data_IF_282045034512
#
_entry.id   IF_282045034512
#
_cell.length_a   1.000
_cell.length_b   1.000
_cell.length_c   1.000
_cell.angle_alpha   90.00
_cell.angle_beta   90.00
_cell.angle_gamma   90.00
#
_symmetry.space_group_name_H-M   'P 1'
#
loop_
_entity.id
_entity.type
_entity.pdbx_description
1 polymer ?
#
# COMPACT_ATOMS: atom_id res chain seq x y z
N UNK A 1 2.69 0.33 -22.52
CA UNK A 1 3.40 -0.12 -23.88
C UNK A 1 4.28 -1.43 -23.43
N UNK A 2 5.12 -1.16 -22.63
CA UNK A 2 5.89 -2.40 -22.05
C UNK A 2 4.86 -3.84 -21.81
N UNK A 3 4.06 -4.39 -21.44
CA UNK A 3 3.09 -5.01 -20.93
C UNK A 3 2.11 -5.45 -22.40
N UNK A 4 1.67 -4.34 -23.12
CA UNK A 4 1.83 -5.00 -24.77
C UNK A 4 2.29 -5.65 -25.45
N UNK A 5 4.23 -5.27 -25.17
CA UNK A 5 5.07 -5.88 -26.10
C UNK A 5 5.13 -7.57 -25.68
N UNK A 6 5.38 -7.24 -24.24
CA UNK A 6 5.45 -8.83 -23.43
C UNK A 6 3.84 -9.64 -23.97
N UNK A 7 3.17 -9.33 -24.24
CA UNK A 7 1.99 -10.02 -24.21
C UNK A 7 1.64 -10.32 -25.83
N UNK A 8 2.23 -9.02 -26.53
CA UNK A 8 2.51 -9.71 -28.24
C UNK A 8 3.60 -11.03 -28.52
N UNK A 9 4.29 -10.59 -28.25
CA UNK A 9 5.94 -11.66 -27.70
C UNK A 9 5.20 -12.65 -27.24
N UNK A 10 4.67 -13.32 -26.50
CA UNK A 10 4.04 -14.09 -25.68
C UNK A 10 2.77 -14.74 -26.39
N UNK A 11 1.62 -14.58 -26.86
CA UNK A 11 0.47 -14.06 -27.73
C UNK A 11 0.79 -14.63 -29.58
N UNK A 12 2.37 -14.07 -29.62
CA UNK A 12 2.30 -13.74 -30.76
C UNK A 12 1.34 -13.59 -31.94
N UNK A 13 0.46 -12.89 -31.39
CA UNK A 13 -1.17 -11.75 -31.87
C UNK A 13 -1.00 -10.55 -31.18
N UNK A 14 -0.95 -9.73 -32.59
CA UNK A 14 -1.37 -8.11 -31.95
C UNK A 14 -3.14 -8.16 -31.77
N UNK A 15 -3.78 -9.15 -31.87
CA UNK A 15 -5.39 -8.89 -31.98
C UNK A 15 -5.47 -9.23 -30.81
N UNK A 16 -4.61 -10.33 -30.03
CA UNK A 16 -5.06 -11.44 -28.78
C UNK A 16 -4.45 -10.14 -27.84
N UNK A 17 -3.05 -9.82 -27.38
CA UNK A 17 -2.58 -9.19 -27.12
C UNK A 17 -3.32 -7.35 -26.90
N UNK A 18 -3.90 -6.87 -27.65
CA UNK A 18 -4.70 -5.73 -27.88
C UNK A 18 -5.69 -6.08 -26.76
N UNK A 19 -6.66 -7.16 -27.17
CA UNK A 19 -7.62 -7.36 -26.51
C UNK A 19 -7.62 -7.68 -24.87
N UNK A 20 -6.79 -8.00 -24.84
CA UNK A 20 -6.18 -8.46 -22.92
C UNK A 20 -6.28 -6.91 -22.51
N UNK A 21 -5.28 -6.03 -23.24
CA UNK A 21 -4.88 -4.80 -22.59
C UNK A 21 -6.58 -3.70 -22.37
N UNK A 22 -6.95 -4.01 -23.78
CA UNK A 22 -8.32 -3.47 -23.89
C UNK A 22 -9.09 -3.40 -22.81
N UNK A 23 -9.11 -4.87 -22.35
CA UNK A 23 -10.21 -5.43 -21.26
C UNK A 23 -9.52 -5.14 -20.22
N UNK A 24 -8.19 -4.95 -19.47
CA UNK A 24 -7.77 -4.60 -18.16
C UNK A 24 -7.98 -2.84 -18.51
N UNK A 25 -7.56 -2.19 -19.65
CA UNK A 25 -8.39 -0.80 -19.25
C UNK A 25 -9.22 -0.19 -19.26
N UNK A 26 -10.18 -1.00 -19.72
CA UNK A 26 -11.85 -1.12 -19.36
C UNK A 26 -12.08 -1.28 -18.08
N UNK A 27 -11.14 -2.10 -17.35
CA UNK A 27 -11.40 -2.65 -15.89
C UNK A 27 -10.96 -1.23 -15.04
N UNK A 28 -9.51 -0.74 -15.61
CA UNK A 28 -9.40 0.46 -14.61
C UNK A 28 -10.41 1.53 -14.82
N UNK A 29 -10.47 2.03 -16.01
CA UNK A 29 -11.19 3.25 -16.54
C UNK A 29 -13.27 3.17 -15.60
N UNK A 30 -13.56 2.06 -15.93
CA UNK A 30 -14.50 1.80 -14.93
C UNK A 30 -14.35 1.83 -13.27
N UNK A 31 -13.45 1.39 -13.16
CA UNK A 31 -12.69 1.57 -11.66
C UNK A 31 -12.40 3.10 -11.15
N UNK A 32 -12.28 3.95 -11.76
CA UNK A 32 -11.72 5.15 -11.89
C UNK A 32 -13.18 6.16 -11.58
N UNK A 33 -14.07 5.41 -12.70
CA UNK A 33 -15.64 6.18 -12.54
C UNK A 33 -16.71 5.52 -11.17
N UNK A 34 -16.41 4.57 -10.71
CA UNK A 34 -17.10 4.24 -9.92
C UNK A 34 -16.29 4.54 -8.55
N UNK A 35 -15.11 5.15 -8.14
CA UNK A 35 -14.36 5.85 -7.26
C UNK A 35 -15.41 7.60 -7.31
N UNK A 36 -15.45 8.17 -8.69
CA UNK A 36 -15.47 9.53 -8.21
C UNK A 36 -17.01 9.70 -7.94
N UNK A 37 -18.14 8.30 -8.80
CA UNK A 37 -19.40 7.99 -7.90
C UNK A 37 -19.50 8.11 -6.72
N UNK A 38 -18.51 7.57 -6.27
CA UNK A 38 -18.73 6.87 -4.52
C UNK A 38 -18.25 8.48 -3.86
N UNK A 39 -17.64 9.28 -4.67
CA UNK A 39 -16.89 10.49 -3.84
C UNK A 39 -15.85 10.85 -3.55
N UNK A 40 -15.01 9.85 -3.84
CA UNK A 40 -13.48 9.84 -3.41
C UNK A 40 -12.54 10.12 -4.48
N UNK A 41 -11.85 10.29 -4.55
CA UNK A 41 -10.93 11.19 -5.13
C UNK A 41 -9.19 9.80 -5.54
N UNK A 42 -8.32 10.68 -5.88
CA UNK A 42 -7.20 9.73 -6.20
C UNK A 42 -6.36 10.53 -5.10
N UNK A 43 -5.72 9.69 -4.40
CA UNK A 43 -4.75 10.38 -3.38
C UNK A 43 -3.59 9.57 -3.31
N UNK A 44 -2.36 10.60 -3.05
CA UNK A 44 -0.82 9.62 -3.15
C UNK A 44 -0.78 8.49 -2.81
N UNK A 45 -1.76 7.76 -1.90
CA UNK A 45 -0.96 6.53 -0.89
C UNK A 45 -2.17 5.80 -2.00
N UNK A 46 -3.14 5.85 -2.70
CA UNK A 46 -4.33 5.16 -3.63
C UNK A 46 -4.04 5.16 -5.25
N UNK A 47 -2.77 6.35 -5.30
CA UNK A 47 -2.42 6.57 -6.79
C UNK A 47 -1.90 4.78 -7.01
N UNK A 48 -1.19 3.91 -6.91
CA UNK A 48 -1.15 2.97 -6.78
C UNK A 48 -2.38 1.53 -7.34
N UNK A 49 -3.58 1.97 -7.33
CA UNK A 49 -4.28 0.93 -6.93
C UNK A 49 -4.89 0.80 -8.32
N UNK A 50 -4.98 1.69 -9.13
CA UNK A 50 -4.94 1.47 -10.86
C UNK A 50 -4.34 0.55 -11.44
N UNK A 51 -2.77 0.87 -10.93
CA UNK A 51 -1.54 -0.38 -11.88
C UNK A 51 -1.89 -1.69 -11.39
N UNK A 52 -2.19 -1.55 -9.50
CA UNK A 52 -3.01 -2.90 -9.17
C UNK A 52 -3.93 -3.39 -10.06
N UNK A 53 -5.40 -2.52 -10.09
CA UNK A 53 -6.19 -3.61 -11.18
C UNK A 53 -5.45 -3.61 -12.39
N UNK A 54 -4.68 -3.27 -12.93
CA UNK A 54 -4.55 -3.12 -14.65
C UNK A 54 -3.99 -4.76 -14.18
N UNK A 55 -2.64 -4.77 -13.24
CA UNK A 55 -1.93 -6.04 -13.55
C UNK A 55 -2.66 -7.29 -12.71
N UNK A 56 -3.43 -7.12 -11.68
CA UNK A 56 -4.51 -8.34 -11.66
C UNK A 56 -5.33 -8.44 -13.30
N UNK A 57 -5.81 -7.80 -13.76
CA UNK A 57 -7.01 -7.86 -15.09
C UNK A 57 -5.61 -8.30 -16.09
N UNK A 58 -4.42 -8.08 -16.63
CA UNK A 58 -4.08 -8.30 -17.21
C UNK A 58 -3.59 -9.89 -17.06
N UNK A 59 -3.11 -10.39 -16.08
CA UNK A 59 -2.76 -11.66 -15.85
C UNK A 59 -3.93 -12.62 -15.53
N UNK A 60 -5.36 -12.23 -15.40
CA UNK A 60 -6.66 -13.31 -15.36
C UNK A 60 -7.01 -13.01 -17.22
N UNK A 61 -6.96 -11.98 -17.85
CA UNK A 61 -6.91 -12.04 -19.35
C UNK A 61 -5.77 -12.90 -20.19
N UNK A 62 -4.28 -13.05 -19.44
CA UNK A 62 -3.56 -13.98 -20.21
C UNK A 62 -4.01 -15.20 -20.00
N UNK A 63 -4.40 -15.80 -18.57
CA UNK A 63 -4.80 -17.18 -18.40
C UNK A 63 -6.12 -17.33 -19.29
N UNK A 64 -7.06 -16.32 -19.83
CA UNK A 64 -7.63 -17.03 -20.69
C UNK A 64 -7.52 -16.69 -22.06
N UNK A 65 -6.62 -16.44 -22.41
CA UNK A 65 -6.05 -15.71 -23.77
C UNK A 65 -5.36 -17.31 -24.14
N UNK A 66 -4.66 -17.89 -23.34
CA UNK A 66 -3.42 -18.91 -22.86
C UNK A 66 -4.74 -20.23 -23.19
N UNK A 67 -5.57 -20.63 -22.23
CA UNK A 67 -6.73 -21.21 -22.76
C UNK A 67 -7.46 -21.28 -23.82
N UNK A 68 -8.15 -20.07 -24.26
CA UNK A 68 -8.18 -19.47 -25.71
C UNK A 68 -7.55 -20.38 -27.16
N UNK A 69 -5.76 -20.10 -27.11
CA UNK A 69 -5.31 -20.46 -27.71
C UNK A 69 -4.92 -21.74 -27.93
N UNK A 70 -4.48 -22.33 -26.50
CA UNK A 70 -4.74 -24.02 -27.03
C UNK A 70 -5.98 -24.73 -26.89
N UNK A 71 -7.03 -24.19 -26.86
CA UNK A 71 -8.29 -24.27 -27.75
C UNK A 71 -8.30 -24.29 -29.46
N UNK A 72 -7.84 -23.29 -29.63
CA UNK A 72 -7.82 -22.41 -31.46
C UNK A 72 -6.50 -23.70 -31.95
N UNK A 73 -5.47 -23.38 -31.35
CA UNK A 73 -4.77 -24.67 -31.86
C UNK A 73 -4.80 -26.24 -31.93
N UNK A 74 -5.11 -26.52 -30.69
CA UNK A 74 -4.88 -28.13 -30.54
C UNK A 74 -6.66 -28.09 -29.81
N UNK A 75 -7.55 -28.01 -30.01
CA UNK A 75 -8.72 -28.64 -29.42
C UNK A 75 -8.89 -28.62 -27.72
N UNK A 76 -7.83 -28.22 -27.34
CA UNK A 76 -7.86 -28.68 -25.90
C UNK A 76 -6.25 -27.88 -24.96
N UNK A 77 -5.99 -28.19 -23.86
CA UNK A 77 -5.00 -27.89 -23.07
C UNK A 77 -3.90 -28.50 -24.16
N UNK A 78 -2.88 -27.23 -23.84
CA UNK A 78 -1.42 -27.65 -24.20
C UNK A 78 -0.48 -28.78 -23.56
N UNK A 79 -1.12 -29.55 -23.23
CA UNK A 79 -0.61 -30.43 -22.52
C UNK A 79 -0.59 -32.23 -22.94
N UNK A 80 1.21 -32.85 -23.31
CA UNK A 80 1.56 -33.86 -24.58
C UNK A 80 2.51 -33.68 -25.04
N UNK A 81 2.96 -34.43 -25.60
CA UNK A 81 4.27 -34.13 -26.68
C UNK A 81 3.94 -33.87 -27.63
N UNK A 82 5.13 -32.93 -28.48
CA UNK A 82 4.76 -32.07 -29.47
C UNK A 82 4.18 -32.69 -30.90
N UNK A 83 4.16 -34.40 -30.93
CA UNK A 83 3.71 -35.29 -32.03
C UNK A 83 2.08 -35.03 -31.69
N UNK A 84 2.04 -35.35 -30.12
CA UNK A 84 0.58 -35.79 -30.32
C UNK A 84 -0.26 -34.52 -30.34
N UNK A 85 0.52 -33.22 -29.97
CA UNK A 85 -0.34 -31.64 -30.40
C UNK A 85 -0.31 -31.82 -31.37
N UNK A 86 0.84 -31.90 -32.47
CA UNK A 86 0.64 -31.99 -33.89
C UNK A 86 -0.86 -32.46 -34.45
N UNK A 87 -0.83 -34.17 -33.71
CA UNK A 87 -2.27 -35.13 -34.47
C UNK A 87 -3.75 -34.31 -34.12
N UNK A 88 -3.50 -33.19 -33.03
CA UNK A 88 -4.53 -32.80 -32.32
C UNK A 88 -5.00 -31.13 -33.96
N UNK A 89 -6.86 -31.17 -32.99
CA UNK A 89 -7.15 -30.47 -34.20
C UNK A 89 -7.70 -29.44 -33.85
N UNK A 90 -7.65 -27.98 -34.07
CA UNK A 90 -8.16 -26.62 -33.51
C UNK A 90 -9.65 -26.51 -33.75
N UNK A 91 -10.63 -25.56 -32.62
CA UNK A 91 -11.64 -25.72 -32.72
C UNK A 91 -12.13 -24.38 -33.19
N UNK A 92 -13.05 -24.22 -33.81
CA UNK A 92 -13.66 -22.50 -34.06
C UNK A 92 -13.62 -21.48 -33.14
N UNK A 93 -13.29 -20.18 -33.36
CA UNK A 93 -12.94 -19.18 -32.49
C UNK A 93 -14.03 -19.40 -31.27
N UNK A 94 -15.50 -19.07 -31.96
CA UNK A 94 -16.75 -19.24 -30.82
C UNK A 94 -16.34 -20.42 -29.88
N UNK A 95 -16.28 -21.90 -30.40
CA UNK A 95 -16.53 -23.14 -29.65
C UNK A 95 -15.23 -23.18 -28.75
N UNK A 96 -13.67 -22.32 -28.85
CA UNK A 96 -12.78 -22.33 -28.02
C UNK A 96 -13.04 -21.39 -27.51
N UNK A 97 -13.85 -19.84 -27.03
CA UNK A 97 -14.19 -19.17 -26.14
C UNK A 97 -14.92 -19.62 -25.11
N UNK A 98 -16.39 -20.24 -25.61
CA UNK A 98 -16.82 -21.11 -24.77
C UNK A 98 -16.19 -21.87 -23.57
N UNK A 99 -15.37 -22.88 -24.70
CA UNK A 99 -14.36 -23.57 -23.74
C UNK A 99 -13.20 -23.47 -22.38
N UNK A 100 -12.71 -22.20 -23.14
CA UNK A 100 -11.80 -21.56 -22.23
C UNK A 100 -12.37 -20.90 -21.45
N UNK A 101 -13.55 -20.22 -21.56
CA UNK A 101 -15.05 -19.67 -20.42
C UNK A 101 -14.77 -20.62 -19.44
N UNK A 102 -15.44 -21.89 -19.90
CA UNK A 102 -16.22 -23.08 -18.83
C UNK A 102 -14.77 -23.30 -18.08
N UNK A 103 -13.73 -23.74 -18.58
CA UNK A 103 -12.24 -23.82 -17.73
C UNK A 103 -11.96 -22.97 -16.43
N UNK A 104 -12.00 -21.51 -17.13
CA UNK A 104 -11.62 -20.49 -16.18
C UNK A 104 -12.42 -19.91 -15.36
N UNK A 105 -14.05 -20.14 -15.60
CA UNK A 105 -14.88 -19.45 -14.84
C UNK A 105 -15.16 -20.05 -13.20
N UNK A 106 -14.98 -20.88 -12.64
CA UNK A 106 -14.76 -21.34 -11.40
C UNK A 106 -13.16 -21.08 -10.46
N UNK A 107 -12.39 -21.42 -11.68
CA UNK A 107 -10.92 -21.02 -10.57
C UNK A 107 -10.82 -19.21 -10.74
N UNK A 108 -11.07 -18.91 -11.99
CA UNK A 108 -10.74 -17.44 -12.00
C UNK A 108 -12.11 -16.50 -11.20
N UNK A 109 -13.26 -17.35 -11.03
CA UNK A 109 -14.36 -16.50 -9.87
C UNK A 109 -13.82 -16.49 -8.50
N UNK A 110 -13.12 -17.70 -8.46
CA UNK A 110 -13.09 -18.28 -6.89
C UNK A 110 -11.76 -17.67 -6.45
N UNK A 111 -10.68 -17.27 -7.62
CA UNK A 111 -9.37 -16.17 -7.15
C UNK A 111 -9.63 -14.52 -6.95
N UNK A 112 -10.71 -14.35 -8.48
CA UNK A 112 -11.13 -13.15 -8.03
C UNK A 112 -11.86 -12.65 -6.38
N UNK A 113 -12.98 -13.42 -6.47
CA UNK A 113 -13.61 -13.44 -5.29
C UNK A 113 -12.94 -13.66 -3.73
N UNK A 114 -11.95 -14.32 -4.23
CA UNK A 114 -10.53 -14.25 -2.54
C UNK A 114 -10.49 -12.75 -2.53
N UNK A 115 -9.98 -12.13 -3.70
CA UNK A 115 -8.78 -10.98 -4.03
C UNK A 115 -9.93 -9.61 -3.49
N UNK A 116 -11.17 -9.68 -3.78
CA UNK A 116 -12.48 -9.00 -3.22
C UNK A 116 -12.42 -9.19 -1.32
N UNK A 117 -12.33 -10.19 -1.22
CA UNK A 117 -12.57 -10.32 0.63
C UNK A 117 -11.52 -10.23 1.05
N UNK A 118 -10.07 -10.41 0.59
CA UNK A 118 -8.43 -10.04 0.57
C UNK A 118 -8.40 -8.66 1.21
N UNK A 119 -8.82 -7.56 0.02
CA UNK A 119 -8.90 -6.21 0.18
C UNK A 119 -10.16 -5.53 1.00
N UNK A 120 -10.96 -6.43 1.14
CA UNK A 120 -12.38 -5.90 1.90
C UNK A 120 -11.81 -5.90 2.85
N UNK A 121 -11.06 -6.96 3.60
CA UNK A 121 -10.73 -7.20 4.93
C UNK A 121 -9.73 -5.89 5.56
N UNK A 122 -9.38 -5.14 4.68
CA UNK A 122 -8.40 -4.29 4.63
C UNK A 122 -9.17 -2.68 5.14
N UNK A 123 -10.57 -2.62 5.03
CA UNK A 123 -11.22 -1.99 5.92
C UNK A 123 -11.74 -1.84 7.03
N UNK A 124 -11.42 -2.87 7.70
CA UNK A 124 -11.29 -3.09 9.54
C UNK A 124 -10.26 -2.37 9.91
N UNK A 125 -9.29 -1.45 9.06
CA UNK A 125 -8.17 -0.96 9.71
C UNK A 125 -8.69 0.37 9.92
N UNK A 126 -9.01 0.87 11.16
CA UNK A 126 -9.89 2.48 11.22
C UNK A 126 -9.00 3.18 10.83
N UNK A 127 -8.28 3.80 9.82
CA UNK A 127 -7.76 4.96 9.01
C UNK A 127 -8.24 5.12 8.07
N UNK A 128 -8.32 6.47 7.76
CA UNK A 128 -9.43 6.58 6.37
C UNK A 128 -8.90 6.79 5.59
N UNK A 129 -7.50 7.41 5.31
CA UNK A 129 -6.88 6.95 3.61
C UNK A 129 -6.72 5.14 3.33
N UNK A 130 -6.59 4.36 4.22
CA UNK A 130 -6.63 2.92 3.70
C UNK A 130 -8.01 2.38 4.21
N UNK A 131 -9.24 2.74 4.08
CA UNK A 131 -10.26 2.26 3.60
C UNK A 131 -10.44 2.80 2.40
N UNK A 132 -10.28 4.14 2.04
CA UNK A 132 -10.25 4.80 0.47
C UNK A 132 -9.30 3.79 -0.48
N UNK A 133 -8.73 3.33 -0.11
CA UNK A 133 -7.83 2.25 -0.76
C UNK A 133 -8.30 0.86 -1.21
N UNK A 134 -8.72 0.49 0.33
CA UNK A 134 -9.38 -0.90 -0.24
C UNK A 134 -10.58 -1.02 -0.59
N UNK A 135 -11.79 0.12 -0.58
CA UNK A 135 -12.65 0.34 -1.08
C UNK A 135 -12.58 0.48 -2.73
N UNK A 136 -11.81 0.80 -3.34
CA UNK A 136 -11.22 1.28 -4.22
C UNK A 136 -10.64 0.30 -4.87
N UNK A 137 -9.78 -0.49 -4.01
CA UNK A 137 -9.27 -1.92 -4.53
C UNK A 137 -10.50 -2.94 -4.66
N UNK A 138 -10.95 -3.45 -4.03
CA UNK A 138 -12.23 -4.45 -3.59
C UNK A 138 -13.32 -4.08 -4.74
N UNK A 139 -13.29 -2.63 -5.47
CA UNK A 139 -14.43 -2.40 -6.21
C UNK A 139 -13.45 -2.91 -7.99
N UNK A 140 -12.12 -2.39 -7.82
CA UNK A 140 -11.46 -2.63 -9.08
C UNK A 140 -11.75 -4.08 -8.96
N UNK A 141 -11.40 -5.15 -8.58
CA UNK A 141 -11.23 -6.13 -8.60
C UNK A 141 -12.21 -6.67 -8.69
N UNK A 142 -13.57 -6.31 -8.43
CA UNK A 142 -14.84 -7.13 -8.87
C UNK A 142 -15.09 -6.40 -9.93
N UNK A 143 -14.80 -5.48 -10.33
CA UNK A 143 -14.92 -5.06 -11.98
C UNK A 143 -14.15 -5.75 -13.31
N UNK A 144 -13.01 -6.39 -12.84
CA UNK A 144 -11.89 -7.56 -13.64
C UNK A 144 -12.78 -8.57 -14.16
N UNK A 145 -14.09 -8.95 -12.76
CA UNK A 145 -14.76 -10.16 -12.89
C UNK A 145 -15.32 -9.95 -14.58
N UNK A 146 -16.36 -9.01 -14.53
CA UNK A 146 -17.04 -8.67 -15.63
C UNK A 146 -16.36 -8.30 -17.12
N UNK A 147 -15.26 -7.61 -16.24
CA UNK A 147 -14.55 -7.34 -18.05
C UNK A 147 -14.11 -8.93 -18.90
N UNK A 148 -12.73 -9.16 -17.93
CA UNK A 148 -12.14 -10.45 -17.87
C UNK A 148 -12.78 -11.60 -17.70
N UNK A 149 -13.62 -12.19 -17.20
CA UNK A 149 -14.59 -13.47 -17.50
C UNK A 149 -15.48 -12.94 -18.14
N UNK A 150 -15.97 -11.90 -18.67
CA UNK A 150 -17.43 -11.52 -19.60
C UNK A 150 -16.99 -11.11 -20.52
N UNK A 151 -16.37 -9.89 -20.90
CA UNK A 151 -16.17 -9.13 -21.92
C UNK A 151 -15.36 -9.54 -22.48
N UNK A 152 -14.30 -10.34 -21.90
CA UNK A 152 -12.96 -10.67 -23.05
C UNK A 152 -12.96 -11.86 -23.89
N UNK A 153 -13.76 -12.90 -23.31
CA UNK A 153 -14.18 -14.11 -24.30
C UNK A 153 -15.30 -14.31 -24.93
N UNK A 154 -16.42 -12.68 -24.66
CA UNK A 154 -17.00 -12.48 -25.75
C UNK A 154 -16.32 -11.56 -27.05
N UNK A 155 -15.60 -10.87 -26.79
CA UNK A 155 -14.46 -10.41 -28.14
C UNK A 155 -13.65 -11.57 -28.56
N UNK A 156 -13.56 -12.37 -27.81
CA UNK A 156 -12.63 -13.07 -28.49
C UNK A 156 -13.57 -14.25 -29.47
N UNK A 157 -14.41 -14.44 -29.38
CA UNK A 157 -15.18 -15.16 -29.66
C UNK A 157 -15.49 -14.45 -31.08
N UNK A 158 -15.84 -13.37 -31.49
CA UNK A 158 -16.17 -12.59 -32.96
C UNK A 158 -14.07 -12.58 -33.56
N UNK A 159 -13.51 -13.04 -32.64
CA UNK A 159 -11.85 -13.30 -33.18
C UNK A 159 -11.08 -13.73 -34.24
N UNK A 160 -11.20 -13.88 -35.99
CA UNK A 160 -10.74 -14.51 -36.88
C UNK A 160 -8.99 -13.92 -36.44
N UNK A 161 -8.56 -15.22 -36.37
CA UNK A 161 -6.74 -15.24 -36.21
C UNK A 161 -6.19 -15.64 -38.01
N UNK A 162 -5.80 -14.88 -38.14
CA UNK A 162 -4.76 -15.22 -39.45
C UNK A 162 -3.57 -15.91 -39.62
N UNK A 163 -3.31 -16.93 -40.41
CA UNK A 163 -2.32 -17.51 -40.47
C UNK A 163 -2.08 -18.33 -39.57
N UNK A 164 -3.30 -19.46 -38.76
CA UNK A 164 -3.38 -20.28 -37.90
C UNK A 164 -2.09 -21.47 -37.64
N UNK A 165 -1.78 -22.10 -38.96
CA UNK A 165 -0.25 -22.83 -39.42
C UNK A 165 0.88 -22.27 -39.08
N UNK A 166 1.11 -21.68 -39.42
CA UNK A 166 2.21 -20.44 -39.41
C UNK A 166 2.39 -20.51 -37.51
N UNK A 167 1.23 -20.03 -37.21
CA UNK A 167 1.58 -19.54 -35.46
C UNK A 167 1.25 -20.97 -34.34
N UNK A 168 0.56 -22.09 -35.10
CA UNK A 168 0.75 -22.97 -34.26
C UNK A 168 2.23 -23.76 -34.57
N UNK A 169 2.64 -23.64 -35.56
CA UNK A 169 4.31 -24.16 -36.14
C UNK A 169 5.28 -23.48 -34.97
N UNK A 170 5.07 -22.17 -34.80
CA UNK A 170 5.74 -21.51 -33.78
C UNK A 170 6.01 -21.86 -32.60
N UNK A 171 4.52 -21.83 -31.85
CA UNK A 171 4.20 -22.26 -30.80
C UNK A 171 4.75 -23.69 -30.50
N UNK A 172 4.83 -24.48 -30.99
CA UNK A 172 5.27 -25.96 -30.98
C UNK A 172 6.37 -25.88 -30.91
N UNK A 173 7.56 -25.14 -31.39
CA UNK A 173 9.15 -24.62 -31.06
C UNK A 173 9.29 -23.95 -30.06
N UNK A 174 8.11 -22.62 -29.56
CA UNK A 174 7.80 -22.25 -28.71
C UNK A 174 7.73 -23.42 -27.03
N UNK A 175 7.39 -24.13 -27.35
CA UNK A 175 7.40 -25.43 -26.28
C UNK A 175 8.64 -26.30 -25.93
N UNK A 176 9.03 -26.43 -27.15
CA UNK A 176 9.93 -27.31 -27.26
C UNK A 176 11.48 -25.94 -26.55
N UNK A 177 11.64 -24.96 -26.51
CA UNK A 177 12.80 -24.27 -26.85
C UNK A 177 13.41 -24.08 -25.41
N UNK A 178 12.71 -24.54 -24.21
CA UNK A 178 13.39 -24.41 -22.88
C UNK A 178 13.04 -25.90 -22.35
N UNK A 179 12.60 -26.92 -22.87
CA UNK A 179 12.57 -28.15 -22.11
C UNK A 179 14.13 -28.87 -21.60
N UNK A 180 15.11 -28.06 -21.95
CA UNK A 180 16.43 -28.12 -21.37
C UNK A 180 16.58 -27.42 -19.57
N UNK A 181 15.79 -26.37 -19.69
CA UNK A 181 15.37 -25.56 -18.48
C UNK A 181 14.53 -26.66 -17.39
N UNK A 182 13.62 -26.99 -18.05
CA UNK A 182 12.34 -27.23 -17.47
C UNK A 182 12.90 -28.82 -16.64
N UNK A 183 13.36 -29.18 -17.85
CA UNK A 183 14.12 -31.14 -17.38
C UNK A 183 15.15 -30.34 -15.51
N UNK A 184 16.14 -29.25 -16.48
CA UNK A 184 17.28 -29.13 -14.51
C UNK A 184 16.19 -28.89 -13.71
N UNK A 185 15.16 -27.80 -13.95
CA UNK A 185 14.47 -27.33 -12.56
C UNK A 185 13.38 -28.87 -12.09
N UNK A 186 13.06 -29.64 -13.11
CA UNK A 186 12.33 -31.15 -12.29
C UNK A 186 13.15 -31.76 -11.77
N UNK A 187 14.00 -31.44 -11.91
CA UNK A 187 15.52 -32.29 -10.95
C UNK A 187 15.27 -32.08 -9.73
N UNK A 188 14.88 -30.48 -9.51
CA UNK A 188 14.38 -30.22 -7.91
C UNK A 188 13.59 -31.20 -7.54
N UNK A 189 12.50 -30.78 -8.03
CA UNK A 189 11.25 -32.44 -7.04
C UNK A 189 11.44 -33.70 -7.13
N UNK A 190 12.73 -34.04 -7.31
CA UNK A 190 13.28 -35.40 -6.65
C UNK A 190 12.95 -35.47 -5.54
N UNK A 191 13.04 -36.70 -4.05
CA UNK A 191 12.24 -36.45 -3.22
C UNK A 191 13.75 -35.79 -2.20
N UNK A 192 15.29 -36.81 -2.69
CA UNK A 192 15.93 -36.05 -1.62
C UNK A 192 16.43 -34.53 -2.00
N UNK A 193 16.50 -34.03 -3.31
CA UNK A 193 16.59 -32.46 -3.75
C UNK A 193 15.34 -31.90 -2.99
N UNK A 194 13.87 -32.36 -2.88
CA UNK A 194 13.31 -31.65 -2.84
C UNK A 194 13.21 -31.50 -1.22
N UNK A 195 13.73 -32.52 -0.71
CA UNK A 195 14.09 -32.40 0.75
C UNK A 195 15.35 -31.32 1.27
N UNK A 196 15.98 -31.28 0.54
CA UNK A 196 17.12 -30.28 0.57
C UNK A 196 16.66 -28.81 0.22
N UNK A 197 15.90 -28.69 -0.93
CA UNK A 197 15.21 -26.85 -1.06
C UNK A 197 14.19 -27.30 0.30
N UNK A 198 13.62 -28.09 0.58
CA UNK A 198 12.78 -27.34 1.87
C UNK A 198 13.62 -26.98 2.94
N UNK A 199 14.25 -28.42 3.44
CA UNK A 199 15.32 -27.52 4.91
C UNK A 199 15.93 -26.25 4.35
N UNK A 200 16.42 -25.77 3.13
CA UNK A 200 17.01 -24.59 2.94
C UNK A 200 15.96 -23.56 3.44
N UNK A 201 14.78 -23.38 2.45
CA UNK A 201 13.64 -22.69 2.87
C UNK A 201 13.15 -22.68 4.41
N UNK A 202 13.21 -24.34 5.21
CA UNK A 202 13.29 -23.75 6.87
C UNK A 202 13.99 -22.96 6.98
N UNK A 203 14.90 -23.42 6.83
CA UNK A 203 16.42 -22.61 7.38
C UNK A 203 16.65 -21.22 7.24
N UNK A 204 16.37 -20.63 5.71
CA UNK A 204 16.25 -19.49 5.39
C UNK A 204 14.62 -18.33 6.27
N UNK A 205 13.78 -19.09 6.92
CA UNK A 205 12.97 -18.83 7.09
C UNK A 205 12.98 -18.94 8.60
N UNK A 206 13.42 -19.86 9.08
CA UNK A 206 14.01 -19.35 10.66
C UNK A 206 14.91 -18.66 10.89
N UNK A 207 16.10 -18.08 9.81
CA UNK A 207 16.60 -17.40 9.71
C UNK A 207 15.93 -15.54 9.70
N UNK A 208 15.45 -15.48 9.05
CA UNK A 208 14.16 -14.14 8.50
C UNK A 208 13.62 -14.26 9.56
N UNK A 209 13.07 -15.25 10.53
CA UNK A 209 12.14 -14.52 11.63
C UNK A 209 12.98 -14.17 12.71
N UNK A 210 14.20 -14.76 13.06
CA UNK A 210 14.84 -14.00 14.35
C UNK A 210 15.11 -12.83 13.65
N UNK A 211 15.30 -12.32 12.70
CA UNK A 211 16.00 -10.72 12.25
C UNK A 211 14.35 -9.97 11.75
N UNK A 212 13.54 -10.64 12.80
CA UNK A 212 12.00 -9.88 12.17
C UNK A 212 11.95 -8.59 13.33
N UNK A 213 12.30 -8.74 14.64
CA UNK A 213 12.25 -7.83 15.70
C UNK A 213 13.10 -6.67 15.22
N UNK A 214 14.28 -7.02 14.53
CA UNK A 214 14.92 -5.76 13.67
C UNK A 214 14.50 -4.66 13.14
N UNK A 215 13.06 -5.38 12.14
CA UNK A 215 12.28 -3.73 11.30
C UNK A 215 11.64 -3.41 11.82
N UNK A 216 12.25 -2.21 11.65
CA UNK A 216 12.03 -0.75 12.31
C UNK A 216 10.37 -0.57 11.48
N UNK A 217 9.98 0.15 12.46
CA UNK A 217 8.20 0.49 12.53
C UNK A 217 8.35 1.82 12.54
N UNK A 218 7.32 2.31 11.23
CA UNK A 218 7.71 4.33 11.41
C UNK A 218 8.65 5.33 10.68
N UNK A 219 9.08 6.05 10.75
CA UNK A 219 10.13 6.84 10.08
C UNK A 219 11.33 6.56 10.19
N UNK A 220 11.97 5.91 9.03
CA UNK A 220 13.35 4.91 9.69
C UNK A 220 14.49 6.12 9.27
N UNK A 221 14.27 7.46 8.67
CA UNK A 221 14.76 8.82 8.02
C UNK A 221 14.66 10.41 9.11
N UNK A 222 15.63 11.21 8.73
CA UNK A 222 15.35 11.95 9.80
C UNK A 222 14.34 12.99 8.69
N UNK A 223 13.53 13.69 9.33
CA UNK A 223 12.27 14.39 8.38
C UNK A 223 11.00 13.87 8.48
N UNK A 224 10.23 13.66 7.21
CA UNK A 224 9.18 12.94 6.37
C UNK A 224 9.69 11.97 5.72
N UNK A 225 9.45 10.74 5.72
CA UNK A 225 9.69 9.97 4.99
C UNK A 225 8.99 9.29 4.05
N UNK A 226 7.82 10.13 3.69
CA UNK A 226 6.68 10.00 2.90
C UNK A 226 7.92 11.35 1.35
N UNK A 227 8.64 11.79 1.53
CA UNK A 227 9.73 12.55 0.73
C UNK A 227 10.83 11.99 0.39
N UNK A 228 11.53 12.61 -0.50
CA UNK A 228 12.31 11.98 -0.66
C UNK A 228 13.51 12.41 0.16
N UNK A 229 14.61 11.56 0.71
CA UNK A 229 15.82 12.29 1.36
C UNK A 229 16.60 14.05 1.31
N UNK A 230 16.34 14.19 -0.77
CA UNK A 230 17.18 15.38 -0.60
C UNK A 230 15.98 16.70 -0.56
N UNK A 231 14.71 16.64 -0.65
CA UNK A 231 13.27 17.28 -0.30
C UNK A 231 14.19 18.14 0.44
N UNK A 232 13.62 19.80 0.27
CA UNK A 232 14.24 20.95 0.51
C UNK A 232 13.62 21.15 2.10
N UNK A 233 12.20 20.24 2.45
CA UNK A 233 11.43 19.93 3.84
C UNK A 233 12.88 19.23 4.65
N UNK A 234 13.12 18.15 3.98
CA UNK A 234 14.12 17.20 4.92
C UNK A 234 15.76 17.71 5.22
N UNK A 235 15.89 18.59 4.38
CA UNK A 235 17.27 19.44 4.33
C UNK A 235 17.12 20.41 5.18
N UNK A 236 15.96 21.18 5.23
CA UNK A 236 16.16 22.34 5.83
C UNK A 236 15.74 21.90 7.36
N UNK A 237 14.76 20.85 7.82
CA UNK A 237 14.68 20.24 9.28
C UNK A 237 15.40 19.77 9.54
N UNK A 238 16.94 19.18 9.23
CA UNK A 238 18.33 18.28 9.85
C UNK A 238 18.95 20.21 9.69
N UNK A 239 18.96 20.79 8.87
CA UNK A 239 19.78 21.74 9.71
C UNK A 239 19.30 23.02 10.50
N UNK A 240 17.75 22.97 10.95
CA UNK A 240 17.36 23.77 11.67
C UNK A 240 17.63 22.75 13.31
N UNK A 241 17.69 21.21 13.14
CA UNK A 241 18.09 20.57 14.45
C UNK A 241 19.22 20.95 14.76
N UNK A 242 19.88 21.12 13.79
CA UNK A 242 21.42 20.37 14.22
C UNK A 242 22.02 22.38 14.45
N UNK A 243 21.16 22.97 14.14
CA UNK A 243 22.16 24.38 13.82
C UNK A 243 21.64 25.29 15.26
N UNK A 244 20.65 24.86 15.55
CA UNK A 244 19.31 25.37 16.54
C UNK A 244 19.02 24.73 17.04
N UNK A 245 19.52 23.30 17.56
CA UNK A 245 19.05 22.56 18.94
C UNK A 245 17.39 22.81 19.23
N UNK A 246 16.89 22.85 18.14
CA UNK A 246 14.70 23.06 18.19
C UNK A 246 14.96 21.89 17.08
N UNK A 247 13.88 20.78 17.91
CA UNK A 247 13.36 20.30 17.41
C UNK A 247 12.18 20.83 16.27
N UNK A 248 11.92 20.37 14.83
CA UNK A 248 10.35 20.30 14.53
C UNK A 248 9.28 19.44 14.82
N UNK A 249 9.49 18.78 15.67
CA UNK A 249 8.91 17.82 16.40
C UNK A 249 8.70 18.52 18.10
N UNK A 250 7.12 18.78 18.04
CA UNK A 250 6.56 19.52 19.44
C UNK A 250 5.49 18.69 19.90
N UNK A 251 6.15 18.36 21.19
CA UNK A 251 5.37 17.14 22.34
C UNK A 251 4.19 18.31 23.17
N UNK A 252 2.94 18.47 22.81
CA UNK A 252 1.63 18.98 23.50
C UNK A 252 1.32 18.38 24.27
N UNK A 253 1.43 18.66 25.82
CA UNK A 253 0.58 17.60 26.54
C UNK A 253 -0.44 18.77 27.47
N UNK A 254 -1.63 18.30 27.42
CA UNK A 254 -2.73 18.57 27.72
C UNK A 254 -2.74 18.61 28.78
N UNK A 255 -2.60 18.98 30.63
CA UNK A 255 -3.24 19.17 31.88
C UNK A 255 -5.14 19.06 32.11
N UNK A 256 -5.60 18.03 31.45
CA UNK A 256 -7.08 18.52 31.73
C UNK A 256 -7.26 18.85 33.76
N UNK A 257 -7.99 19.99 33.96
CA UNK A 257 -8.34 19.79 35.55
C UNK A 257 -9.53 21.00 35.02
N UNK A 258 -10.78 20.79 36.94
CA UNK A 258 -11.90 21.43 36.55
C UNK A 258 -11.67 23.11 36.39
N UNK A 259 -13.00 23.52 36.08
CA UNK A 259 -13.14 25.21 35.37
C UNK A 259 -12.43 26.32 36.14
N UNK A 260 -11.65 27.21 35.57
CA UNK A 260 -10.77 27.89 35.60
C UNK A 260 -9.57 27.55 36.93
N UNK A 261 -9.12 26.09 36.48
CA UNK A 261 -8.16 25.55 37.07
C UNK A 261 -6.76 26.23 37.42
N UNK A 262 -6.06 27.09 36.22
CA UNK A 262 -5.07 27.67 35.95
C UNK A 262 -5.02 28.94 36.48
N UNK A 263 -5.67 29.52 37.33
CA UNK A 263 -5.87 31.13 38.10
C UNK A 263 -6.15 30.42 39.62
N UNK A 264 -7.06 29.35 39.90
CA UNK A 264 -7.55 29.47 40.89
C UNK A 264 -7.34 28.22 41.70
N UNK A 265 -6.45 27.07 40.99
CA UNK A 265 -6.62 25.85 41.72
C UNK A 265 -4.69 25.85 41.30
N UNK A 266 -4.04 26.55 42.72
CA UNK A 266 -2.69 26.30 43.11
C UNK A 266 -2.18 24.75 42.66
N UNK A 267 -2.97 23.56 43.05
CA UNK A 267 -2.16 22.39 43.48
C UNK A 267 -2.51 21.48 41.89
N UNK A 268 -3.00 22.55 40.71
CA UNK A 268 -2.81 21.87 39.56
C UNK A 268 -1.84 22.25 39.07
N UNK A 269 -1.39 23.92 39.27
CA UNK A 269 -0.23 24.69 38.69
C UNK A 269 0.94 24.31 39.20
N UNK A 270 0.85 23.93 40.37
CA UNK A 270 1.95 23.04 41.00
C UNK A 270 2.33 21.76 40.38
N UNK A 271 1.55 20.97 39.72
CA UNK A 271 1.58 19.63 39.51
C UNK A 271 2.10 19.93 37.89
N UNK A 272 1.36 20.70 37.28
CA UNK A 272 1.96 21.02 35.79
C UNK A 272 3.63 21.25 35.77
N UNK A 273 3.97 22.60 37.02
CA UNK A 273 5.66 23.27 36.96
C UNK A 273 6.07 21.65 36.92
N UNK A 274 5.77 21.10 38.27
CA UNK A 274 6.87 19.60 38.81
C UNK A 274 6.93 18.87 37.54
N UNK A 275 5.54 18.83 36.70
CA UNK A 275 5.77 17.84 35.28
C UNK A 275 6.68 17.83 34.33
N UNK A 276 6.99 20.09 33.85
CA UNK A 276 7.44 20.43 33.62
C UNK A 276 8.89 20.24 33.74
N UNK A 277 9.04 20.29 35.33
CA UNK A 277 10.84 20.46 35.19
C UNK A 277 11.18 19.00 35.13
N UNK A 278 10.41 18.16 35.66
CA UNK A 278 10.98 16.53 35.49
C UNK A 278 11.00 16.57 34.22
N UNK A 279 10.16 16.75 33.10
CA UNK A 279 10.55 16.59 31.59
C UNK A 279 11.94 17.62 30.81
N UNK A 280 12.27 18.61 31.66
CA UNK A 280 13.42 19.17 31.65
C UNK A 280 14.17 18.39 31.52
N UNK A 281 14.67 17.60 32.36
CA UNK A 281 15.73 17.01 33.12
C UNK A 281 15.29 14.80 32.15
N UNK A 282 15.09 14.99 31.18
CA UNK A 282 14.58 13.90 30.51
C UNK A 282 15.42 13.95 29.03
N UNK A 283 16.40 12.67 29.20
CA UNK A 283 17.55 12.72 28.24
C UNK A 283 16.70 12.62 26.76
N UNK A 284 17.22 14.02 26.06
CA UNK A 284 16.49 13.94 24.46
C UNK A 284 15.37 14.84 24.60
N UNK A 285 15.14 15.14 25.77
CA UNK A 285 14.08 16.91 25.59
C UNK A 285 14.99 18.05 25.25
N UNK A 286 15.23 18.60 24.20
CA UNK A 286 15.55 20.11 24.51
C UNK A 286 14.98 20.87 24.99
N UNK A 287 13.87 21.17 25.10
CA UNK A 287 12.93 22.59 25.77
C UNK A 287 11.97 22.15 26.28
N UNK A 288 11.34 22.35 27.35
CA UNK A 288 10.23 22.33 27.79
C UNK A 288 9.45 23.68 28.51
N UNK A 289 8.02 23.93 27.99
CA UNK A 289 7.62 25.31 28.42
C UNK A 289 6.36 24.74 28.76
N UNK A 290 5.92 25.57 30.05
CA UNK A 290 4.57 25.56 30.66
C UNK A 290 4.21 26.92 31.27
N UNK A 291 2.59 26.99 31.08
CA UNK A 291 2.07 28.00 31.80
C UNK A 291 2.60 28.38 33.15
N UNK A 292 2.76 27.62 34.41
CA UNK A 292 3.41 28.06 35.37
C UNK A 292 4.77 28.81 35.76
N UNK A 293 5.75 28.39 34.16
CA UNK A 293 7.26 29.05 34.64
C UNK A 293 6.69 30.32 34.08
N UNK A 294 5.64 31.04 33.10
CA UNK A 294 5.47 32.41 33.03
C UNK A 294 5.11 32.87 33.99
N UNK A 295 4.17 32.28 34.54
CA UNK A 295 3.46 33.12 35.76
C UNK A 295 4.44 33.30 36.91
N UNK A 296 5.65 32.23 36.97
CA UNK A 296 6.87 32.58 38.21
C UNK A 296 7.59 33.84 37.67
N UNK A 297 7.64 33.83 36.07
CA UNK A 297 8.26 35.02 35.92
C UNK A 297 7.83 36.24 36.06
N UNK A 298 6.30 36.57 35.63
CA UNK A 298 5.75 37.60 35.71
C UNK A 298 5.51 37.95 36.96
N UNK A 299 5.25 37.15 38.16
CA UNK A 299 5.36 37.60 39.60
C UNK A 299 6.45 38.24 40.28
N UNK A 300 7.77 37.38 39.57
CA UNK A 300 8.63 38.45 40.35
C UNK A 300 8.91 39.50 39.26
N UNK A 301 8.35 39.72 37.92
CA UNK A 301 8.39 41.17 37.52
C UNK A 301 7.86 41.82 38.09
N UNK A 302 6.41 42.05 38.37
CA UNK A 302 5.23 42.31 39.80
C UNK A 302 6.55 43.11 40.99
N UNK A 303 7.56 42.39 41.39
CA UNK A 303 8.23 42.27 42.74
C UNK A 303 9.61 42.70 42.53
N UNK A 304 9.60 43.80 41.54
CA UNK A 304 10.91 44.48 41.38
C UNK A 304 12.35 43.18 40.78
N UNK A 305 11.60 42.31 39.63
CA UNK A 305 12.24 41.13 39.43
C UNK A 305 13.43 40.41 40.33
N UNK A 306 13.00 40.66 41.45
CA UNK A 306 13.20 40.19 42.64
C UNK A 306 13.28 38.36 42.38
N UNK A 307 14.44 37.71 42.65
CA UNK A 307 14.23 36.19 42.13
C UNK A 307 13.79 35.48 43.25
N UNK A 308 13.42 35.81 44.53
CA UNK A 308 12.37 35.54 45.73
C UNK A 308 10.93 35.20 45.41
N UNK A 309 10.71 35.98 44.51
CA UNK A 309 9.08 36.64 44.00
C UNK A 309 9.30 35.41 42.96
N UNK A 310 10.21 34.49 42.45
CA UNK A 310 9.86 33.63 41.07
C UNK A 310 9.23 32.49 41.68
N UNK A 311 7.98 32.49 42.02
CA UNK A 311 7.17 31.78 42.70
C UNK A 311 5.77 31.10 42.33
N UNK A 312 5.10 30.04 42.47
CA UNK A 312 3.57 30.65 42.13
C UNK A 312 2.97 30.81 43.40
N UNK A 313 2.23 32.05 42.87
CA UNK A 313 1.47 32.91 43.73
C UNK A 313 0.29 31.98 44.28
N UNK A 314 0.12 31.49 45.48
CA UNK A 314 -0.76 30.96 46.27
C UNK A 314 -2.02 31.91 46.23
N UNK A 315 -2.04 33.16 45.78
CA UNK A 315 -3.05 33.87 45.78
C UNK A 315 -3.72 34.45 44.43
N UNK A 316 -5.25 33.25 44.38
CA UNK A 316 -5.70 33.32 43.37
C UNK A 316 -5.87 34.49 42.38
N UNK A 317 -5.88 36.20 43.60
CA UNK A 317 -5.96 37.23 42.40
C UNK A 317 -4.55 37.67 42.11
N UNK A 318 -3.58 37.45 42.59
CA UNK A 318 -1.87 37.51 42.16
C UNK A 318 -2.10 36.28 41.30
N UNK A 319 -2.77 35.08 41.43
CA UNK A 319 -2.12 34.37 40.07
C UNK A 319 -3.18 34.72 38.42
N UNK A 320 -4.02 35.28 38.87
CA UNK A 320 -5.34 36.10 37.93
C UNK A 320 -3.66 37.17 37.54
N UNK A 321 -3.49 37.71 38.20
CA UNK A 321 -2.69 38.79 37.72
C UNK A 321 -1.07 38.27 36.78
N UNK A 322 -0.80 37.29 37.41
CA UNK A 322 0.19 36.76 36.92
C UNK A 322 0.37 36.47 35.31
N UNK A 323 -1.63 36.24 35.05
CA UNK A 323 -1.19 34.82 33.94
C UNK A 323 -2.66 36.28 32.90
N UNK A 324 -2.50 37.63 33.60
CA UNK A 324 -3.11 38.26 32.44
C UNK A 324 -2.88 38.67 31.26
N UNK A 325 -1.31 38.70 30.79
CA UNK A 325 -0.70 38.81 29.79
C UNK A 325 -0.54 37.60 28.89
N UNK A 326 -0.57 36.31 29.30
CA UNK A 326 -0.99 35.00 28.69
C UNK A 326 -2.14 34.97 28.25
N UNK A 327 -2.19 35.64 26.43
CA UNK A 327 -3.24 34.92 25.29
C UNK A 327 -3.74 33.56 24.99
N UNK A 328 -4.80 33.14 25.09
CA UNK A 328 -5.47 31.95 24.61
C UNK A 328 -4.55 31.44 23.42
N UNK A 329 -4.34 31.76 22.23
CA UNK A 329 -3.48 31.60 21.26
C UNK A 329 -1.69 31.54 21.59
N UNK A 330 -1.11 31.76 23.01
CA UNK A 330 0.13 30.80 23.05
C UNK A 330 0.00 29.13 23.00
N UNK A 331 -1.25 29.17 23.07
CA UNK A 331 -1.37 27.40 23.64
C UNK A 331 -1.11 26.93 24.84
N UNK A 332 -0.84 27.90 25.85
CA UNK A 332 -0.57 27.77 27.43
C UNK A 332 -1.55 27.73 28.12
N UNK A 333 -2.85 28.39 27.49
CA UNK A 333 -4.53 28.25 28.44
C UNK A 333 -5.39 28.29 26.90
N UNK A 334 -6.52 27.43 27.64
CA UNK A 334 -7.38 27.54 26.57
C UNK A 334 -8.54 27.67 27.11
#
# INVERSE_FOLDING_TARGET
>A
ALTWLLLFVYSTSFKLATLTIFAALVAVVWMLGALQLMGFGIDPMNMLTPFLIFAIAVSHGEQMINRFRGQIFFGGLEEGTPEELEQRRGVPPLQAAQRAFALILIPGMVALLSSCVGFGTILLIPVDMIYELAVTATVGVFLCIFTNMVMLPVLLSYTQLSNLDRKRRYRLRQITAFDHIWALLAKLSRPMVALLVLAAGVTAWYFAHQHAEQMMVGDAQDGVAELHPEARYNVDSRLITDRFSLSTDIINVIAEAGPFACSENFKAMELIDRFAWEMSNVPGVQQAIALPMVAKLVNAGYNEGSPKWRSLPRNTEVMRQALSGVETDSGLID
#
